data_IF_843844929405
#
_entry.id   IF_843844929405
#
_cell.length_a   1.000
_cell.length_b   1.000
_cell.length_c   1.000
_cell.angle_alpha   90.00
_cell.angle_beta   90.00
_cell.angle_gamma   90.00
#
_symmetry.space_group_name_H-M   'P 1'
#
loop_
_entity.id
_entity.type
_entity.pdbx_description
1 polymer ?
#
# COMPACT_ATOMS: atom_id res chain seq x y z
N UNK A 1 13.94 5.67 -27.69
CA UNK A 1 13.27 4.13 -26.95
C UNK A 1 12.04 4.19 -26.28
N UNK A 2 11.47 3.06 -26.94
CA UNK A 2 9.93 3.07 -26.51
C UNK A 2 9.22 3.20 -25.37
N UNK A 3 8.68 3.97 -25.48
CA UNK A 3 7.69 4.14 -24.31
C UNK A 3 6.58 2.45 -24.34
N UNK A 4 7.06 1.65 -24.37
CA UNK A 4 6.56 0.34 -23.68
C UNK A 4 5.15 0.72 -22.98
N UNK A 5 4.34 0.60 -23.61
CA UNK A 5 2.97 0.73 -23.06
C UNK A 5 2.85 -0.64 -21.62
N UNK A 6 3.26 -0.33 -20.26
CA UNK A 6 3.37 -0.48 -19.04
C UNK A 6 1.78 -1.31 -19.19
N UNK A 7 1.41 -2.56 -19.00
CA UNK A 7 -0.02 -2.59 -18.72
C UNK A 7 -0.40 -2.42 -17.12
N UNK A 8 -1.58 -2.04 -17.32
CA UNK A 8 -2.14 -2.21 -15.53
C UNK A 8 -1.50 -3.03 -14.46
N UNK A 9 -0.64 -4.07 -15.02
CA UNK A 9 -0.57 -4.83 -14.18
C UNK A 9 0.41 -4.71 -13.95
N UNK A 10 1.78 -4.15 -14.17
CA UNK A 10 2.95 -3.32 -14.01
C UNK A 10 3.06 -2.38 -13.25
N UNK A 11 1.90 -1.53 -13.09
CA UNK A 11 1.42 -0.41 -12.52
C UNK A 11 1.65 -0.95 -11.06
N UNK A 12 2.47 -0.32 -9.89
CA UNK A 12 1.93 -0.61 -8.49
C UNK A 12 0.36 0.59 -8.48
N UNK A 13 -0.61 -0.37 -8.01
CA UNK A 13 -1.80 -0.09 -7.92
C UNK A 13 -1.58 0.98 -6.44
N UNK A 14 -2.46 1.76 -5.91
CA UNK A 14 -2.80 2.24 -4.36
C UNK A 14 -3.78 1.28 -4.15
N UNK A 15 -3.37 1.14 -2.61
CA UNK A 15 -4.37 0.62 -1.27
C UNK A 15 -4.03 1.12 -0.19
N UNK A 16 -4.99 1.19 0.67
CA UNK A 16 -5.22 1.87 1.57
C UNK A 16 -5.59 0.62 2.43
N UNK A 17 -4.67 0.34 3.57
CA UNK A 17 -4.32 -0.74 4.78
C UNK A 17 -5.37 0.13 6.39
N UNK A 18 -5.42 -0.70 6.93
CA UNK A 18 -5.72 -0.57 8.25
C UNK A 18 -5.19 -1.71 9.51
N UNK A 19 -4.38 -1.57 10.09
CA UNK A 19 -3.41 -2.34 11.13
C UNK A 19 -4.53 -2.75 11.78
N UNK A 20 -4.49 -3.86 12.63
CA UNK A 20 -5.00 -4.22 13.80
C UNK A 20 -4.31 -4.31 14.96
N UNK A 21 -4.61 -3.15 15.94
CA UNK A 21 -3.61 -3.29 16.92
C UNK A 21 -4.00 -4.63 18.21
N UNK A 22 -4.46 -5.26 17.73
CA UNK A 22 -4.35 -6.79 18.68
C UNK A 22 -4.25 -7.98 18.03
N UNK A 23 -4.31 -7.82 16.61
CA UNK A 23 -3.65 -8.86 15.78
C UNK A 23 -1.77 -9.21 15.38
N UNK A 24 -1.52 -8.49 16.41
CA UNK A 24 0.05 -8.76 16.14
C UNK A 24 0.38 -10.38 16.31
N UNK A 25 1.15 -10.55 15.89
CA UNK A 25 1.77 -11.97 16.21
C UNK A 25 3.11 -11.31 16.11
N UNK A 26 3.79 -11.04 15.45
CA UNK A 26 4.99 -10.86 15.55
C UNK A 26 5.71 -9.54 15.78
N UNK A 27 6.49 -9.34 16.39
CA UNK A 27 7.02 -7.49 16.13
C UNK A 27 7.93 -7.35 15.28
N UNK A 28 8.94 -8.09 15.27
CA UNK A 28 10.48 -7.96 14.16
C UNK A 28 10.52 -9.17 14.03
N UNK A 29 11.60 -8.91 12.87
CA UNK A 29 12.48 -10.27 11.73
C UNK A 29 11.71 -11.43 11.64
N UNK A 30 10.51 -11.36 10.74
CA UNK A 30 9.79 -10.33 10.55
C UNK A 30 8.87 -9.49 11.00
N UNK A 31 8.50 -8.50 11.23
CA UNK A 31 7.23 -7.93 11.70
C UNK A 31 5.75 -8.52 10.99
N UNK A 32 4.72 -9.48 12.01
CA UNK A 32 4.02 -9.97 10.99
C UNK A 32 2.61 -9.69 12.05
N UNK A 33 1.57 -8.93 11.42
CA UNK A 33 0.51 -8.55 11.85
C UNK A 33 -0.66 -8.28 10.92
N UNK A 34 -2.12 -8.56 11.08
CA UNK A 34 -3.38 -8.54 10.62
C UNK A 34 -3.66 -6.78 10.20
N UNK A 35 -3.86 -7.10 8.79
CA UNK A 35 -4.60 -5.98 8.71
C UNK A 35 -5.81 -5.91 7.52
N UNK A 36 -6.73 -5.04 7.95
CA UNK A 36 -7.40 -4.58 6.69
C UNK A 36 -7.54 -3.66 5.65
N UNK A 37 -7.77 -4.23 4.17
CA UNK A 37 -7.74 -3.70 3.11
C UNK A 37 -9.09 -2.40 3.24
N UNK A 38 -9.28 -1.65 3.02
CA UNK A 38 -10.17 -0.70 3.33
C UNK A 38 -10.00 -0.13 1.72
N UNK A 39 -9.47 0.00 0.86
CA UNK A 39 -9.46 0.38 -0.60
C UNK A 39 -8.58 0.10 -1.24
N UNK A 40 -8.64 -0.55 -2.70
CA UNK A 40 -7.52 -0.51 -3.78
C UNK A 40 -7.25 -2.08 -3.37
N UNK A 41 -6.38 -2.06 -4.30
CA UNK A 41 -5.20 -3.53 -4.25
C UNK A 41 -4.14 -3.33 -3.85
N UNK A 42 -3.88 -4.21 -2.73
CA UNK A 42 -2.50 -4.65 -2.16
C UNK A 42 -1.71 -6.00 -3.02
N UNK A 43 -0.65 -6.29 -3.33
CA UNK A 43 0.11 -7.13 -3.84
C UNK A 43 1.49 -7.11 -3.17
N UNK A 44 1.73 -8.39 -3.12
CA UNK A 44 3.29 -8.64 -2.15
C UNK A 44 4.07 -7.68 -3.01
N UNK A 45 5.62 -7.66 -2.41
CA UNK A 45 6.55 -6.93 -2.59
C UNK A 45 6.79 -5.51 -2.94
N UNK A 46 5.45 -4.81 -3.03
CA UNK A 46 5.38 -3.15 -2.96
C UNK A 46 5.78 -2.75 -1.50
N UNK A 47 6.09 -1.68 -1.31
CA UNK A 47 6.23 -1.09 -0.35
C UNK A 47 5.42 0.23 0.24
N UNK A 48 5.18 -0.11 1.70
CA UNK A 48 4.40 0.70 2.14
C UNK A 48 4.83 2.08 3.19
N UNK A 49 3.48 3.12 2.92
CA UNK A 49 4.25 4.20 3.58
C UNK A 49 3.35 4.83 4.90
N UNK A 50 3.28 5.17 5.91
CA UNK A 50 2.12 5.39 6.92
C UNK A 50 1.30 7.10 6.56
N UNK A 51 0.19 6.98 6.82
CA UNK A 51 -0.11 7.87 6.97
C UNK A 51 0.24 9.46 7.48
N UNK A 52 1.44 8.99 8.65
CA UNK A 52 2.09 10.20 8.83
C UNK A 52 3.88 10.59 7.99
N UNK A 53 3.18 9.84 6.53
CA UNK A 53 4.53 9.88 5.29
C UNK A 53 5.97 9.41 6.12
N UNK A 54 5.75 8.65 7.03
CA UNK A 54 7.04 7.37 7.25
C UNK A 54 7.00 6.51 6.33
N UNK A 55 8.50 5.62 5.85
CA UNK A 55 8.06 4.87 5.25
C UNK A 55 8.74 3.71 6.29
N UNK A 56 7.17 2.52 5.98
CA UNK A 56 7.47 1.12 6.46
C UNK A 56 8.76 0.26 6.35
N UNK A 57 8.06 0.24 4.97
CA UNK A 57 9.13 -1.11 4.68
C UNK A 57 8.37 -2.15 3.40
N UNK A 58 9.03 -2.75 2.92
CA UNK A 58 8.45 -3.67 1.58
C UNK A 58 7.46 -5.34 2.16
N UNK A 59 6.24 -4.94 1.99
CA UNK A 59 5.53 -6.31 2.06
C UNK A 59 5.90 -7.67 1.73
N UNK A 60 7.27 -8.72 2.13
CA UNK A 60 7.25 -9.72 2.10
C UNK A 60 6.49 -10.75 1.97
N UNK A 61 5.38 -10.83 2.20
CA UNK A 61 4.34 -12.10 1.91
C UNK A 61 3.02 -11.58 2.74
N UNK A 62 1.87 -11.79 1.81
CA UNK A 62 0.33 -11.78 2.38
C UNK A 62 -0.29 -12.88 2.65
N UNK A 63 -0.51 -13.35 3.85
CA UNK A 63 -1.31 -14.15 4.00
C UNK A 63 -2.58 -14.60 4.63
N UNK A 64 -3.70 -15.40 3.95
CA UNK A 64 -5.23 -15.29 4.83
C UNK A 64 -5.23 -17.02 5.22
N UNK A 65 -5.45 -17.33 6.47
CA UNK A 65 -5.63 -18.72 7.18
C UNK A 65 -4.48 -19.70 6.66
N UNK A 66 -3.56 -19.26 6.58
CA UNK A 66 -2.52 -19.80 6.17
C UNK A 66 -2.16 -20.39 5.36
N UNK A 67 -2.94 -19.37 4.21
CA UNK A 67 -2.88 -19.91 2.70
C UNK A 67 -1.88 -18.47 2.44
N UNK A 68 -0.95 -19.08 1.40
CA UNK A 68 -0.28 -17.30 0.66
C UNK A 68 -1.31 -16.76 0.01
N UNK A 69 -1.63 -15.30 -0.68
CA UNK A 69 -2.06 -14.72 -1.15
C UNK A 69 -1.24 -13.80 -2.41
N UNK A 70 -1.52 -13.52 -3.59
CA UNK A 70 -1.12 -13.10 -4.50
C UNK A 70 -1.44 -11.41 -4.20
N UNK A 71 -2.66 -11.41 -4.00
CA UNK A 71 -3.28 -10.28 -4.27
C UNK A 71 -4.42 -10.28 -3.15
N UNK A 72 -4.94 -8.74 -2.74
CA UNK A 72 -5.84 -9.02 -1.52
C UNK A 72 -6.66 -7.76 -2.49
N UNK A 73 -7.66 -7.96 -2.35
CA UNK A 73 -9.04 -6.92 -2.56
C UNK A 73 -9.16 -5.94 -1.26
N UNK A 74 -10.48 -4.96 -1.70
CA UNK A 74 -11.01 -4.40 -0.37
C UNK A 74 -11.35 -5.01 0.15
N UNK A 75 -12.18 -4.56 1.77
CA UNK A 75 -12.58 -5.68 2.86
C UNK A 75 -12.07 -6.41 3.07
N UNK A 76 -10.70 -7.33 2.68
CA UNK A 76 -9.93 -8.43 2.52
C UNK A 76 -8.98 -8.09 4.46
N UNK A 77 -9.86 -9.25 4.95
CA UNK A 77 -8.66 -8.97 6.96
C UNK A 77 -7.50 -10.10 6.11
N UNK A 78 -6.74 -9.64 6.35
CA UNK A 78 -5.32 -10.84 6.32
C UNK A 78 -3.96 -10.44 7.03
N UNK A 79 -2.95 -11.37 7.11
CA UNK A 79 -1.51 -11.21 7.77
C UNK A 79 -0.73 -10.41 6.79
N UNK A 80 -0.34 -10.10 7.32
CA UNK A 80 1.13 -9.57 6.08
C UNK A 80 2.60 -9.51 7.10
N UNK A 81 3.63 -9.82 6.31
CA UNK A 81 4.74 -9.71 6.94
C UNK A 81 5.48 -8.63 6.07
N UNK A 82 6.65 -8.24 7.22
CA UNK A 82 7.36 -6.79 6.64
C UNK A 82 8.62 -7.23 7.33
N UNK A 83 9.92 -7.47 6.32
CA UNK A 83 11.16 -7.02 7.00
C UNK A 83 11.47 -5.98 7.17
N UNK A 84 12.61 -5.52 8.54
CA UNK A 84 13.49 -4.31 8.74
C UNK A 84 12.75 -3.48 9.38
N UNK A 85 11.77 -4.13 10.08
CA UNK A 85 10.64 -2.98 10.91
C UNK A 85 10.39 -3.56 12.35
N UNK A 86 10.34 -2.73 13.40
CA UNK A 86 9.81 -3.13 14.40
C UNK A 86 8.51 -2.36 15.03
N UNK A 87 7.46 -3.10 14.93
CA UNK A 87 6.32 -2.60 15.80
C UNK A 87 6.26 -2.13 17.08
N UNK A 88 5.76 -0.83 17.19
CA UNK A 88 5.88 -0.06 18.39
C UNK A 88 7.12 0.99 18.64
N UNK A 89 7.74 0.42 17.74
CA UNK A 89 9.20 1.45 17.48
C UNK A 89 9.51 2.33 16.62
N UNK A 90 9.28 1.08 15.23
CA UNK A 90 9.40 2.33 14.07
C UNK A 90 8.00 2.41 13.42
N UNK A 91 7.12 1.95 13.54
CA UNK A 91 5.44 1.95 13.23
C UNK A 91 4.70 1.20 14.47
N UNK A 92 3.25 2.55 14.63
CA UNK A 92 2.46 2.21 15.62
C UNK A 92 1.44 0.99 15.64
N UNK A 93 0.79 0.35 16.50
CA UNK A 93 0.51 -0.37 16.71
C UNK A 93 -1.29 -0.25 15.98
N UNK A 94 -1.31 0.85 15.78
CA UNK A 94 -3.03 1.65 14.96
C UNK A 94 -2.69 2.29 14.28
N UNK A 95 -1.99 1.95 13.39
CA UNK A 95 -1.40 2.94 12.09
C UNK A 95 -2.23 2.76 10.67
N UNK A 96 -2.73 3.92 10.21
CA UNK A 96 -2.88 3.44 8.92
C UNK A 96 -1.45 3.61 7.58
N UNK A 97 -1.86 2.71 6.86
CA UNK A 97 -0.62 2.34 6.34
C UNK A 97 -1.29 2.69 4.24
N UNK A 98 -0.74 2.98 3.25
CA UNK A 98 -0.56 3.41 2.22
C UNK A 98 0.39 2.59 1.17
N UNK A 99 0.43 2.13 0.46
CA UNK A 99 0.87 1.58 -0.46
C UNK A 99 1.95 2.92 -1.08
N UNK A 100 3.18 2.75 -0.74
CA UNK A 100 4.47 3.55 -1.63
C UNK A 100 3.94 3.57 -3.06
N UNK A 101 3.43 4.13 -3.53
CA UNK A 101 2.96 4.48 -5.19
C UNK A 101 4.26 5.35 -6.04
N UNK A 102 5.15 5.30 -6.75
CA UNK A 102 5.82 5.69 -7.34
C UNK A 102 4.99 7.35 -7.94
N UNK A 103 5.62 8.23 -7.99
CA UNK A 103 5.19 9.18 -9.02
C UNK A 103 5.00 9.12 -9.97
N UNK A 104 5.56 8.53 -11.18
CA UNK A 104 5.50 8.39 -12.35
C UNK A 104 4.46 7.10 -13.14
N UNK A 105 3.89 6.15 -11.88
CA UNK A 105 2.97 5.61 -11.70
C UNK A 105 1.66 5.82 -11.53
N UNK A 106 1.71 7.02 -10.38
CA UNK A 106 0.17 8.00 -10.09
C UNK A 106 -0.17 8.83 -11.68
N UNK A 107 1.14 9.38 -12.38
CA UNK A 107 0.91 10.02 -13.38
C UNK A 107 0.33 8.89 -14.43
N UNK A 108 0.83 7.89 -14.66
CA UNK A 108 0.07 6.99 -15.49
C UNK A 108 -0.88 6.43 -15.24
N UNK A 109 -1.45 6.13 -13.98
CA UNK A 109 -2.76 5.75 -13.53
C UNK A 109 -3.58 6.78 -13.49
N UNK A 110 -3.37 8.78 -13.43
CA UNK A 110 -4.18 9.16 -13.72
C UNK A 110 -4.64 9.69 -15.64
N UNK A 111 -3.56 9.70 -16.15
CA UNK A 111 -3.52 9.91 -17.22
C UNK A 111 -4.19 8.99 -18.09
N UNK A 112 -4.13 7.87 -18.46
CA UNK A 112 -4.19 6.58 -19.25
C UNK A 112 -5.46 5.45 -18.09
N UNK A 113 -4.92 5.02 -17.31
CA UNK A 113 -5.57 4.12 -16.29
C UNK A 113 -6.92 4.67 -15.32
N UNK A 114 -7.13 6.00 -15.48
CA UNK A 114 -7.90 6.43 -14.57
C UNK A 114 -9.73 5.75 -14.71
N UNK A 115 -9.78 5.49 -16.00
CA UNK A 115 -11.07 4.72 -16.45
C UNK A 115 -11.47 3.40 -16.09
N UNK A 116 -10.02 2.75 -15.96
CA UNK A 116 -10.12 1.20 -15.64
C UNK A 116 -10.17 0.97 -14.61
N UNK A 117 -9.61 1.93 -13.20
CA UNK A 117 -9.66 1.63 -11.94
C UNK A 117 -10.94 1.56 -11.64
N UNK A 118 -11.19 1.09 -10.32
CA UNK A 118 -12.32 0.96 -9.47
C UNK A 118 -12.45 2.04 -9.07
N UNK A 119 -13.69 2.67 -7.97
CA UNK A 119 -14.16 3.44 -7.06
C UNK A 119 -12.85 3.40 -5.86
N UNK A 120 -13.26 2.67 -5.83
CA UNK A 120 -12.05 2.06 -4.28
C UNK A 120 -10.61 2.64 -4.70
N UNK A 121 -10.43 2.01 -5.79
CA UNK A 121 -9.02 2.32 -5.86
C UNK A 121 -8.17 3.95 -6.27
N UNK A 122 -9.17 4.41 -7.05
CA UNK A 122 -9.55 6.11 -7.05
C UNK A 122 -9.62 7.11 -5.81
N UNK A 123 -10.16 5.91 -4.77
CA UNK A 123 -10.23 7.06 -3.72
C UNK A 123 -8.95 6.36 -2.93
N UNK A 124 -8.66 5.83 -2.71
CA UNK A 124 -6.57 5.18 -2.23
C UNK A 124 -5.92 6.18 -3.33
N UNK A 125 -6.11 6.18 -4.37
CA UNK A 125 -5.26 6.75 -5.40
C UNK A 125 -4.92 8.89 -4.60
N UNK A 126 -6.79 9.14 -4.50
CA UNK A 126 -6.85 10.42 -4.54
C UNK A 126 -6.19 11.10 -2.70
N UNK A 127 -6.51 9.95 -1.97
CA UNK A 127 -6.02 10.15 -0.42
C UNK A 127 -4.56 9.80 -0.42
N UNK A 128 -3.75 8.88 -1.16
CA UNK A 128 -2.76 8.97 -1.50
C UNK A 128 -1.72 10.53 -1.74
N UNK A 129 -2.64 10.75 -3.21
CA UNK A 129 -1.53 11.75 -3.71
C UNK A 129 -1.76 13.19 -2.45
N UNK A 130 -2.90 13.28 -1.69
CA UNK A 130 -2.89 14.15 -0.75
C UNK A 130 -1.96 14.02 0.25
N UNK A 131 -1.66 13.12 0.53
CA UNK A 131 -0.75 12.86 1.60
C UNK A 131 0.60 13.18 0.82
N UNK A 132 1.01 12.41 -0.07
CA UNK A 132 2.30 13.01 -0.46
C UNK A 132 2.08 14.46 -1.12
N UNK A 133 1.62 15.54 -1.02
CA UNK A 133 1.25 16.50 -1.58
C UNK A 133 1.85 17.14 0.21
N UNK A 134 1.22 16.70 0.62
CA UNK A 134 1.81 17.14 2.34
C UNK A 134 2.93 17.32 2.80
N UNK A 135 3.90 15.87 2.17
CA UNK A 135 4.74 15.72 3.34
C UNK A 135 6.13 15.73 1.98
N UNK A 136 5.48 15.67 0.97
CA UNK A 136 6.71 16.20 -0.28
C UNK A 136 6.58 17.42 -0.93
N UNK A 137 6.19 17.69 -1.37
CA UNK A 137 5.30 19.24 -1.93
C UNK A 137 4.50 18.97 -2.76
N UNK A 138 3.78 20.78 -3.23
CA UNK A 138 2.44 20.64 -3.03
C UNK A 138 1.67 20.38 -4.55
N UNK A 139 2.46 20.47 -5.84
CA UNK A 139 2.36 19.82 -6.98
C UNK A 139 2.71 18.43 -7.18
N UNK A 140 2.56 17.83 -6.24
CA UNK A 140 3.32 15.93 -6.29
C UNK A 140 2.30 15.22 -7.43
N UNK A 141 3.04 14.25 -8.17
CA UNK A 141 1.42 13.72 -8.92
C UNK A 141 0.58 14.46 -9.97
N UNK A 142 1.23 15.87 -10.33
CA UNK A 142 1.02 16.81 -11.63
C UNK A 142 1.33 16.39 -12.67
#
# INVERSE_FOLDING_TARGET
AEDTAKGLSELILPAKLKMFPEYIFRNSNPAVFGISVEAGTLKPKVLLITDKGKKVGRVHQLQDKGKSLDKADVNCELAISIRGIEIGKDIEKDETLFVNVPESHVRQLMSKFLNELTTDQKDALREYIVLQRQFTHPWWGM
#
